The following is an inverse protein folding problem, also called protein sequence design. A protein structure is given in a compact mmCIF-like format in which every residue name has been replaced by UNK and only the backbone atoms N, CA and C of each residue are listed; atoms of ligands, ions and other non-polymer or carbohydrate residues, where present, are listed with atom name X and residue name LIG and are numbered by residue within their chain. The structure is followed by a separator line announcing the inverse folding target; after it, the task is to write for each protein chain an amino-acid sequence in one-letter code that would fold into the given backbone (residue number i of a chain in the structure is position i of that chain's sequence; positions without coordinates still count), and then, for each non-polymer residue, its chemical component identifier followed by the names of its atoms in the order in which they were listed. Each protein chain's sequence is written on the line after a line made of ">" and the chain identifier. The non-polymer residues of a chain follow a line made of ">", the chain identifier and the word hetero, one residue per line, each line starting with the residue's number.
data_IF_762933375207
#
_entry.id   IF_762933375207
#
_cell.length_a   1.000
_cell.length_b   1.000
_cell.length_c   1.000
_cell.angle_alpha   90.00
_cell.angle_beta   90.00
_cell.angle_gamma   90.00
#
_symmetry.space_group_name_H-M   'P 1'
#
loop_
_entity.id
_entity.type
_entity.pdbx_description
1 polymer ?
#
# COMPACT_ATOMS: atom_id res chain seq x y z
N UNK A 1 -33.45 -56.09 -1.62
CA UNK A 1 -32.75 -54.94 -2.03
C UNK A 1 -32.01 -54.70 -1.15
N UNK A 2 -30.91 -53.23 -1.44
CA UNK A 2 -29.59 -53.54 -0.58
C UNK A 2 -30.45 -52.42 0.45
N UNK A 3 -29.31 -52.25 1.71
CA UNK A 3 -29.99 -51.73 2.89
C UNK A 3 -28.65 -50.26 3.38
N UNK A 4 -29.32 -48.73 3.41
CA UNK A 4 -29.11 -48.18 4.12
C UNK A 4 -27.59 -47.54 3.72
N UNK A 5 -27.11 -46.23 3.46
CA UNK A 5 -27.32 -45.61 4.39
C UNK A 5 -27.36 -43.57 3.80
N UNK A 6 -27.72 -42.56 4.67
CA UNK A 6 -27.81 -41.18 4.86
C UNK A 6 -26.21 -40.90 5.75
N UNK A 7 -25.42 -40.57 4.65
CA UNK A 7 -23.68 -40.25 5.45
C UNK A 7 -23.74 -38.21 5.50
N UNK A 8 -24.68 -37.33 6.38
CA UNK A 8 -24.57 -36.01 6.25
C UNK A 8 -23.28 -36.15 6.83
N UNK A 9 -21.97 -35.78 5.83
CA UNK A 9 -20.49 -34.08 6.75
C UNK A 9 -20.61 -33.59 6.52
N UNK A 10 -20.89 -32.73 8.10
CA UNK A 10 -20.70 -31.38 8.35
C UNK A 10 -19.70 -31.26 8.79
N UNK A 11 -19.14 -30.74 7.09
CA UNK A 11 -17.43 -30.28 7.71
C UNK A 11 -17.27 -28.69 8.64
N UNK A 12 -17.49 -29.00 10.11
CA UNK A 12 -17.09 -27.77 10.63
C UNK A 12 -15.97 -26.83 10.27
N UNK A 13 -15.46 -26.12 9.15
CA UNK A 13 -14.69 -25.19 9.13
C UNK A 13 -14.10 -24.67 10.27
N UNK A 14 -13.45 -24.36 10.85
CA UNK A 14 -12.65 -23.94 12.40
C UNK A 14 -11.96 -22.36 11.18
N UNK A 15 -12.39 -20.95 11.45
CA UNK A 15 -12.35 -19.97 11.13
C UNK A 15 -11.16 -19.07 11.98
N UNK A 16 -10.15 -19.68 11.93
CA UNK A 16 -8.83 -19.29 12.57
C UNK A 16 -8.76 -17.90 12.02
N UNK A 17 -9.63 -17.08 12.93
CA UNK A 17 -9.57 -15.31 12.80
C UNK A 17 -7.96 -14.68 13.43
N UNK A 18 -7.15 -15.15 12.52
CA UNK A 18 -5.78 -14.74 13.07
C UNK A 18 -5.51 -12.75 13.31
N UNK A 19 -5.90 -13.00 15.15
CA UNK A 19 -5.90 -11.53 15.68
C UNK A 19 -4.64 -10.90 15.21
N UNK A 20 -4.24 -10.08 13.90
CA UNK A 20 -3.42 -9.13 13.45
C UNK A 20 -3.06 -7.93 14.52
N UNK A 21 -2.19 -8.02 15.64
CA UNK A 21 -1.73 -7.50 16.38
C UNK A 21 -1.19 -6.28 15.86
N UNK A 22 -1.49 -4.90 15.00
CA UNK A 22 -1.28 -3.85 14.42
C UNK A 22 -0.51 -3.26 16.11
N UNK A 23 1.00 -2.70 15.87
CA UNK A 23 1.37 -1.44 16.99
C UNK A 23 0.80 -0.18 16.76
N UNK A 24 -0.11 -0.12 18.28
CA UNK A 24 -0.20 1.64 17.49
C UNK A 24 1.19 2.35 17.45
N UNK A 25 0.76 2.74 15.48
CA UNK A 25 1.40 3.97 15.48
C UNK A 25 1.42 5.09 16.36
N UNK A 26 2.58 5.65 16.52
CA UNK A 26 2.68 7.41 16.89
C UNK A 26 2.28 8.02 16.27
N UNK A 27 1.22 8.97 16.46
CA UNK A 27 0.50 9.98 16.04
C UNK A 27 0.67 11.10 15.27
N UNK A 28 1.82 11.62 15.58
CA UNK A 28 2.57 12.15 14.53
C UNK A 28 3.53 11.77 13.34
N UNK A 29 3.51 10.62 13.58
CA UNK A 29 4.53 9.90 12.39
C UNK A 29 3.07 9.77 11.52
N UNK A 30 1.94 9.13 12.25
CA UNK A 30 1.12 9.21 11.27
C UNK A 30 0.27 10.03 10.64
N UNK A 31 0.42 10.96 10.89
CA UNK A 31 -0.13 13.07 10.54
C UNK A 31 1.32 13.17 9.40
N UNK A 32 2.35 12.41 9.86
CA UNK A 32 3.50 12.66 8.26
C UNK A 32 3.60 11.84 7.56
N UNK A 33 3.30 10.89 7.43
CA UNK A 33 2.81 10.01 6.54
C UNK A 33 1.76 9.96 5.47
N UNK A 34 0.38 10.77 6.10
CA UNK A 34 -0.68 11.36 5.58
C UNK A 34 -0.31 12.27 4.72
N UNK A 35 0.59 13.18 4.92
CA UNK A 35 1.07 14.35 4.52
C UNK A 35 1.77 13.94 3.25
N UNK A 36 2.67 12.53 3.36
CA UNK A 36 3.60 12.04 2.17
C UNK A 36 2.64 11.74 1.12
N UNK A 37 1.93 10.68 1.82
CA UNK A 37 0.41 10.56 0.88
C UNK A 37 0.14 11.32 0.30
N UNK A 38 -0.71 13.12 0.59
CA UNK A 38 -1.17 13.80 -0.04
C UNK A 38 -0.37 15.03 -0.78
N UNK A 39 1.33 14.75 -0.35
CA UNK A 39 2.20 14.82 -1.39
C UNK A 39 2.57 14.08 -2.92
N UNK A 40 2.00 12.75 -2.53
CA UNK A 40 1.97 11.60 -3.54
C UNK A 40 1.09 12.32 -4.69
N UNK A 41 -0.03 12.46 -4.65
CA UNK A 41 -1.27 12.41 -5.47
C UNK A 41 -1.31 13.74 -5.61
N UNK A 42 -0.36 14.67 -5.30
CA UNK A 42 -0.18 16.17 -5.76
C UNK A 42 0.35 16.57 -7.38
N UNK A 43 0.69 15.79 -7.85
CA UNK A 43 1.76 15.54 -9.12
C UNK A 43 3.20 16.45 -9.28
N UNK A 44 3.41 16.95 -7.95
CA UNK A 44 4.30 17.71 -7.36
C UNK A 44 5.31 17.54 -6.80
N UNK A 45 6.42 16.54 -7.55
CA UNK A 45 8.09 15.92 -6.92
C UNK A 45 8.00 16.52 -5.64
N UNK A 46 8.50 18.18 -6.15
CA UNK A 46 9.05 18.72 -5.13
C UNK A 46 8.27 18.88 -3.49
N UNK A 47 7.05 18.65 -3.83
CA UNK A 47 6.34 18.51 -2.43
C UNK A 47 6.74 17.36 -1.86
N UNK A 48 6.73 15.94 -3.08
CA UNK A 48 7.32 14.67 -1.86
C UNK A 48 8.52 14.84 -1.68
N UNK A 49 9.53 15.43 -2.01
CA UNK A 49 10.53 15.07 -1.19
C UNK A 49 10.73 16.25 0.31
N UNK A 50 9.80 17.16 -0.29
CA UNK A 50 9.60 18.00 1.29
C UNK A 50 8.95 16.95 2.42
N UNK A 51 7.69 16.54 2.10
CA UNK A 51 6.80 15.70 2.83
C UNK A 51 7.99 14.73 3.65
N UNK A 52 8.39 13.85 2.71
CA UNK A 52 9.43 12.13 3.28
C UNK A 52 10.59 13.03 3.34
N UNK A 53 11.44 14.21 3.74
CA UNK A 53 12.22 14.90 4.73
C UNK A 53 11.61 14.67 5.75
N UNK A 54 10.66 16.07 5.78
CA UNK A 54 9.72 16.35 6.95
C UNK A 54 9.01 15.38 7.64
N UNK A 55 9.10 14.20 6.91
CA UNK A 55 8.33 12.73 8.12
C UNK A 55 9.95 12.51 8.96
N UNK A 56 11.50 12.83 8.46
CA UNK A 56 12.02 11.82 8.70
C UNK A 56 12.46 9.99 8.58
N UNK A 57 11.42 9.78 7.33
CA UNK A 57 11.87 8.65 7.13
C UNK A 57 12.48 8.22 5.45
N UNK A 58 13.57 7.62 5.37
CA UNK A 58 14.30 7.84 4.24
C UNK A 58 13.37 7.22 2.83
N UNK A 59 13.50 8.11 1.70
CA UNK A 59 12.98 7.69 0.78
C UNK A 59 12.74 6.43 0.27
N UNK A 60 13.41 6.01 0.10
CA UNK A 60 13.27 4.46 -0.26
C UNK A 60 12.51 3.35 0.60
N UNK A 61 12.92 4.17 2.12
CA UNK A 61 11.86 2.98 2.66
C UNK A 61 10.41 3.92 2.34
N UNK A 62 9.91 5.23 2.28
CA UNK A 62 8.71 4.96 1.50
C UNK A 62 8.37 4.53 0.38
N UNK A 63 9.16 4.31 -0.43
CA UNK A 63 8.79 4.25 -1.86
C UNK A 63 8.72 2.43 -1.77
N UNK A 64 8.96 1.57 -0.86
CA UNK A 64 8.41 0.44 -0.48
C UNK A 64 7.73 -0.01 0.43
N UNK A 65 7.20 0.82 1.08
CA UNK A 65 6.53 0.05 2.44
C UNK A 65 5.50 1.03 2.93
N UNK A 66 5.50 2.51 2.56
CA UNK A 66 4.39 3.30 2.85
C UNK A 66 3.07 2.68 1.90
N UNK A 67 2.02 2.61 2.34
CA UNK A 67 0.64 2.27 1.52
C UNK A 67 -0.49 3.83 1.49
N UNK A 68 -0.84 3.90 0.75
CA UNK A 68 -1.64 4.78 0.64
C UNK A 68 -3.06 4.93 0.63
N UNK A 69 -4.56 4.67 1.17
CA UNK A 69 -5.35 3.89 1.46
C UNK A 69 -5.33 2.77 0.33
N UNK A 70 -4.96 1.99 0.57
CA UNK A 70 -4.16 0.62 0.33
C UNK A 70 -3.71 0.27 -1.18
N UNK A 71 -3.26 1.45 -1.74
CA UNK A 71 -2.00 1.53 -2.55
C UNK A 71 -0.78 1.59 -2.62
N UNK A 72 0.29 1.17 -2.83
CA UNK A 72 1.87 2.07 -3.06
C UNK A 72 2.09 3.13 -3.81
N UNK A 73 3.20 3.96 -3.46
CA UNK A 73 3.33 4.71 -3.53
C UNK A 73 2.99 5.47 -5.59
N UNK A 74 3.10 4.61 -5.88
CA UNK A 74 3.27 4.23 -7.33
C UNK A 74 1.79 4.20 -8.06
N UNK A 75 1.59 3.13 -7.84
CA UNK A 75 -0.48 3.42 -7.56
C UNK A 75 -1.07 4.46 -7.39
N UNK A 76 -0.88 4.54 -6.28
CA UNK A 76 -1.44 5.57 -5.54
C UNK A 76 -1.44 6.70 -5.95
N UNK A 77 -0.15 7.42 -7.09
CA UNK A 77 -0.06 8.41 -7.92
C UNK A 77 -0.75 8.50 -8.94
N UNK A 78 -0.60 7.16 -9.75
CA UNK A 78 -1.38 7.42 -10.82
C UNK A 78 -3.05 6.76 -10.74
N UNK A 79 -3.67 6.87 -10.16
CA UNK A 79 -4.85 6.78 -9.60
C UNK A 79 -5.53 7.83 -8.96
N UNK A 80 -4.54 8.79 -8.55
CA UNK A 80 -4.64 10.07 -8.42
C UNK A 80 -4.31 11.42 -9.89
N UNK A 81 -3.88 10.59 -11.12
CA UNK A 81 -3.03 11.57 -12.01
C UNK A 81 -2.28 12.30 -11.82
N UNK A 82 -1.14 11.88 -10.97
CA UNK A 82 0.15 12.02 -10.74
C UNK A 82 1.60 11.83 -11.23
N UNK A 83 1.30 11.40 -12.76
CA UNK A 83 2.20 10.83 -13.23
C UNK A 83 4.02 11.48 -13.31
N UNK A 84 4.25 12.63 -12.79
CA UNK A 84 5.62 12.84 -12.56
C UNK A 84 6.03 12.52 -10.89
N UNK A 85 4.68 12.57 -10.05
CA UNK A 85 5.24 11.67 -8.80
C UNK A 85 4.97 10.06 -9.23
N UNK A 86 4.35 9.21 -10.06
CA UNK A 86 4.36 8.03 -10.22
C UNK A 86 6.20 7.93 -10.86
N UNK A 87 6.13 8.20 -12.06
CA UNK A 87 7.45 8.12 -12.65
C UNK A 87 8.96 8.63 -11.60
N UNK A 88 8.76 9.10 -10.67
CA UNK A 88 9.59 9.46 -9.67
C UNK A 88 9.82 8.34 -8.82
N UNK A 89 8.28 7.93 -7.55
CA UNK A 89 8.58 7.00 -6.74
C UNK A 89 8.90 5.89 -6.85
N UNK A 90 8.48 4.97 -8.66
CA UNK A 90 8.99 4.07 -9.20
C UNK A 90 10.62 4.37 -9.44
N UNK A 91 10.99 5.20 -9.27
CA UNK A 91 12.70 5.08 -9.65
C UNK A 91 13.20 5.11 -8.29
N UNK A 92 12.58 5.08 -6.88
CA UNK A 92 13.29 4.24 -5.54
C UNK A 92 12.48 3.33 -4.92
N UNK A 93 11.59 3.29 -5.70
CA UNK A 93 11.01 1.05 -5.55
C UNK A 93 11.87 0.41 -5.88
N UNK A 94 12.06 -0.91 -5.35
CA UNK A 94 12.84 -1.92 -5.96
C UNK A 94 11.83 -2.72 -6.78
N UNK A 95 10.15 -2.57 -6.98
CA UNK A 95 9.68 -3.22 -7.54
C UNK A 95 8.94 -2.96 -8.95
N UNK A 96 9.25 -3.64 -10.16
CA UNK A 96 9.30 -3.40 -11.71
C UNK A 96 7.92 -3.19 -12.07
N UNK A 97 8.19 -1.96 -11.78
CA UNK A 97 6.70 -0.71 -12.25
C UNK A 97 6.75 -0.23 -13.85
N UNK A 98 7.50 -1.29 -14.64
CA UNK A 98 7.71 -1.21 -15.88
C UNK A 98 6.50 -1.12 -17.11
N UNK A 99 5.78 -2.43 -16.28
CA UNK A 99 4.08 -2.32 -17.20
C UNK A 99 3.31 -1.33 -16.59
N UNK A 100 3.59 -0.70 -15.40
CA UNK A 100 2.31 0.66 -15.32
C UNK A 100 2.93 1.37 -15.81
N UNK A 101 4.23 1.76 -15.54
CA UNK A 101 4.93 2.74 -16.08
C UNK A 101 4.76 2.90 -17.79
N UNK A 102 4.80 1.62 -18.66
CA UNK A 102 4.47 1.48 -20.09
C UNK A 102 3.22 2.28 -20.96
N UNK A 103 2.06 2.90 -19.66
CA UNK A 103 0.90 3.22 -20.30
C UNK A 103 0.97 4.47 -19.86
N UNK A 104 1.76 5.34 -20.17
CA UNK A 104 2.00 6.95 -19.74
C UNK A 104 3.16 7.67 -20.53
#
# INVERSE_FOLDING_TARGET
>A
MKKILISTIISAGILLAGNAQASNIDSSVEEKLVKVCEAIKSDKVIKVNMAVRDSGIGMKQIANGLVCNGYDPVSFALINNAEKTAKFMAKRSNDNHQELMANL
#
